data_IF_930996077736
#
_entry.id   IF_930996077736
#
_cell.length_a   1.000
_cell.length_b   1.000
_cell.length_c   1.000
_cell.angle_alpha   90.00
_cell.angle_beta   90.00
_cell.angle_gamma   90.00
#
_symmetry.space_group_name_H-M   'P 1'
#
loop_
_entity.id
_entity.type
_entity.pdbx_description
1 polymer ?
#
# COMPACT_ATOMS: atom_id res chain seq x y z
N UNK A 1 2.47 -30.36 -5.30
CA UNK A 1 3.10 -29.13 -4.78
C UNK A 1 2.40 -28.84 -3.87
N UNK A 2 3.29 -28.96 -2.26
CA UNK A 2 2.38 -28.80 -1.40
C UNK A 2 2.48 -27.27 -0.72
N UNK A 3 2.60 -27.18 0.17
CA UNK A 3 1.70 -25.61 0.93
C UNK A 3 3.50 -24.95 0.87
N UNK A 4 4.44 -25.77 1.11
CA UNK A 4 5.54 -25.35 1.58
C UNK A 4 6.49 -24.90 0.29
N UNK A 5 5.89 -25.86 -0.99
CA UNK A 5 6.48 -25.10 -2.30
C UNK A 5 5.89 -24.11 -3.06
N UNK A 6 4.43 -23.65 -2.40
CA UNK A 6 3.86 -22.75 -2.92
C UNK A 6 4.32 -21.60 -2.34
N UNK A 7 4.62 -21.17 -0.89
CA UNK A 7 5.36 -20.23 -0.50
C UNK A 7 6.52 -20.05 -1.08
N UNK A 8 7.58 -20.56 -1.52
CA UNK A 8 8.53 -20.83 -2.14
C UNK A 8 8.41 -20.28 -3.37
N UNK A 9 7.75 -20.47 -4.16
CA UNK A 9 7.07 -19.85 -5.31
C UNK A 9 6.89 -18.37 -5.47
N UNK A 10 6.12 -18.53 -4.14
CA UNK A 10 5.40 -17.05 -4.33
C UNK A 10 6.19 -15.70 -3.79
N UNK A 11 7.45 -16.82 -2.99
CA UNK A 11 8.28 -15.49 -2.65
C UNK A 11 9.15 -15.05 -3.51
N UNK A 12 9.08 -15.87 -5.00
CA UNK A 12 10.15 -15.28 -6.06
C UNK A 12 9.18 -14.07 -6.76
N UNK A 13 8.18 -14.06 -6.87
CA UNK A 13 7.11 -12.81 -7.72
C UNK A 13 6.88 -11.66 -6.64
N UNK A 14 7.79 -10.75 -6.79
CA UNK A 14 8.11 -9.30 -6.05
C UNK A 14 6.89 -8.56 -6.75
N UNK A 15 5.90 -9.03 -7.72
CA UNK A 15 5.14 -7.70 -8.14
C UNK A 15 4.16 -7.08 -7.16
N UNK A 16 3.71 -7.97 -5.88
CA UNK A 16 3.43 -7.60 -4.86
C UNK A 16 4.08 -6.49 -3.79
N UNK A 17 5.35 -6.34 -3.95
CA UNK A 17 6.00 -5.32 -3.60
C UNK A 17 5.37 -4.01 -3.59
N UNK A 18 5.25 -2.73 -2.48
CA UNK A 18 5.03 -1.73 -2.95
C UNK A 18 5.65 -0.95 -4.20
N UNK A 19 5.09 0.11 -4.82
CA UNK A 19 5.71 0.90 -5.55
C UNK A 19 6.97 1.92 -4.16
N UNK A 20 8.02 2.24 -5.05
CA UNK A 20 8.88 3.12 -4.22
C UNK A 20 7.97 4.43 -3.71
N UNK A 21 7.03 4.92 -4.41
CA UNK A 21 6.59 6.33 -3.87
C UNK A 21 5.86 5.69 -2.55
N UNK A 22 4.92 4.49 -2.60
CA UNK A 22 4.53 4.27 -1.42
C UNK A 22 5.30 3.89 -0.09
N UNK A 23 6.32 3.30 -0.77
CA UNK A 23 7.52 2.52 0.34
C UNK A 23 8.10 3.74 1.21
N UNK A 24 8.02 5.08 0.63
CA UNK A 24 8.69 6.22 0.76
C UNK A 24 7.62 6.95 1.43
N UNK A 25 6.54 6.78 1.66
CA UNK A 25 5.14 7.79 2.32
C UNK A 25 5.24 7.09 3.80
N UNK A 26 5.42 7.89 4.68
CA UNK A 26 5.13 7.38 6.64
C UNK A 26 3.87 7.25 6.49
N UNK A 27 3.00 7.57 6.22
CA UNK A 27 1.50 6.64 6.07
C UNK A 27 0.76 5.84 5.29
N UNK A 28 2.07 5.13 4.35
CA UNK A 28 1.85 4.46 3.00
C UNK A 28 0.85 4.47 2.20
N UNK A 29 0.72 5.58 2.16
CA UNK A 29 -0.37 5.73 0.91
C UNK A 29 -0.23 5.40 -0.08
N UNK A 30 -1.48 4.95 -0.95
CA UNK A 30 -0.89 3.88 -2.23
C UNK A 30 -1.00 5.05 -3.39
N UNK A 31 -0.01 5.85 -3.50
CA UNK A 31 0.19 7.44 -4.15
C UNK A 31 0.09 6.66 -5.77
N UNK A 32 0.54 5.65 -6.14
CA UNK A 32 0.54 4.98 -7.38
C UNK A 32 -1.35 4.71 -7.84
N UNK A 33 -2.17 4.03 -7.33
CA UNK A 33 -3.46 3.87 -7.58
C UNK A 33 -4.09 5.42 -7.22
N UNK A 34 -3.92 6.29 -6.32
CA UNK A 34 -4.42 7.50 -6.76
C UNK A 34 -4.01 8.30 -7.85
N UNK A 35 -2.58 8.76 -8.09
CA UNK A 35 -2.20 9.31 -9.73
C UNK A 35 -3.23 8.82 -10.61
N UNK A 36 -2.95 7.39 -11.09
CA UNK A 36 -3.55 6.73 -11.65
C UNK A 36 -4.69 7.28 -11.77
N UNK A 37 -5.50 7.36 -10.89
CA UNK A 37 -7.34 7.59 -10.82
C UNK A 37 -7.17 9.33 -11.27
N UNK A 38 -6.24 9.71 -10.64
CA UNK A 38 -5.81 11.74 -10.84
C UNK A 38 -5.54 12.18 -12.91
N UNK A 39 -4.81 10.76 -13.38
CA UNK A 39 -4.31 10.96 -14.54
C UNK A 39 -5.97 10.55 -15.38
N UNK A 40 -6.79 9.50 -14.45
CA UNK A 40 -7.85 9.50 -15.21
C UNK A 40 -8.78 10.56 -15.54
N UNK A 41 -8.99 11.03 -14.86
CA UNK A 41 -9.72 12.56 -14.42
C UNK A 41 -11.06 12.51 -13.11
N UNK A 42 -10.61 11.08 -12.43
CA UNK A 42 -11.86 10.09 -11.89
C UNK A 42 -10.97 11.03 -9.77
N UNK A 43 -11.04 11.91 -9.96
CA UNK A 43 -10.69 12.94 -8.74
C UNK A 43 -11.45 12.52 -7.18
N UNK A 44 -12.71 12.06 -7.33
CA UNK A 44 -13.32 11.02 -6.51
C UNK A 44 -12.78 9.45 -6.29
N UNK A 45 -12.79 9.07 -6.92
CA UNK A 45 -11.77 7.90 -6.69
C UNK A 45 -10.66 7.91 -6.47
N UNK A 46 -9.49 8.97 -6.94
CA UNK A 46 -8.87 9.40 -6.15
C UNK A 46 -8.43 9.78 -4.36
N UNK A 47 -9.31 11.12 -3.95
CA UNK A 47 -9.90 11.07 -3.05
C UNK A 47 -10.08 9.75 -2.19
N UNK A 48 -10.71 8.72 -2.55
CA UNK A 48 -11.14 7.58 -2.05
C UNK A 48 -9.85 6.85 -1.44
N UNK A 49 -9.04 6.94 -2.58
CA UNK A 49 -7.36 6.35 -2.21
C UNK A 49 -7.05 7.08 -1.30
N UNK A 50 -6.72 7.98 -1.41
CA UNK A 50 -6.01 9.15 -0.32
C UNK A 50 -6.62 8.85 1.42
N UNK A 51 -7.81 8.66 1.30
CA UNK A 51 -8.52 8.41 2.83
C UNK A 51 -8.59 7.23 3.45
N UNK A 52 -7.81 6.06 2.64
CA UNK A 52 -7.77 5.03 3.06
C UNK A 52 -6.45 5.10 4.25
N UNK A 53 -5.38 5.82 4.08
CA UNK A 53 -4.29 6.02 4.86
C UNK A 53 -4.05 7.51 5.25
N UNK A 54 -4.65 8.62 4.88
CA UNK A 54 -4.37 9.64 5.11
C UNK A 54 -5.16 9.97 5.81
N UNK A 55 -5.44 10.39 7.17
CA UNK A 55 -6.03 10.67 8.18
C UNK A 55 -6.13 12.55 8.37
N UNK A 56 -7.54 12.67 8.29
CA UNK A 56 -7.74 14.19 8.37
C UNK A 56 -7.10 14.82 7.10
N UNK A 57 -7.64 14.10 6.01
CA UNK A 57 -7.13 13.93 4.58
C UNK A 57 -6.92 15.70 4.04
N UNK A 58 -7.89 16.50 4.49
CA UNK A 58 -8.22 17.89 3.79
C UNK A 58 -7.14 18.74 4.33
N UNK A 59 -6.57 18.49 5.58
CA UNK A 59 -5.62 19.06 6.38
C UNK A 59 -4.35 18.49 5.87
N UNK A 60 -4.02 17.22 5.68
CA UNK A 60 -2.76 16.55 5.20
C UNK A 60 -2.56 16.71 4.05
N UNK A 61 -3.30 16.55 2.97
CA UNK A 61 -2.95 16.85 1.52
C UNK A 61 -2.69 18.67 1.49
N UNK A 62 -2.80 19.23 2.32
CA UNK A 62 -2.02 20.81 2.20
C UNK A 62 -0.97 20.63 2.71
N UNK A 63 -0.53 20.02 4.13
CA UNK A 63 0.69 20.03 4.71
C UNK A 63 1.78 19.13 4.69
N UNK A 64 0.91 18.13 3.62
CA UNK A 64 2.06 17.16 3.63
C UNK A 64 3.55 17.86 2.99
N UNK A 65 4.68 17.51 3.63
CA UNK A 65 5.81 18.19 2.73
C UNK A 65 6.23 16.81 1.67
N UNK A 66 5.64 16.47 1.36
CA UNK A 66 5.55 14.85 0.23
C UNK A 66 7.35 14.15 -0.35
N UNK A 67 7.53 13.65 1.09
CA UNK A 67 8.96 12.60 1.01
C UNK A 67 8.75 11.83 0.11
N UNK A 68 7.78 10.93 -0.28
CA UNK A 68 7.48 10.47 -1.74
C UNK A 68 7.85 10.51 -2.28
N UNK A 69 8.38 12.06 -2.90
CA UNK A 69 8.66 12.47 -4.12
C UNK A 69 10.34 12.13 -3.90
N UNK A 70 10.58 11.82 -2.95
CA UNK A 70 12.23 12.06 -3.05
C UNK A 70 12.61 10.49 -3.79
N UNK A 71 11.93 9.54 -3.56
CA UNK A 71 12.13 8.18 -4.00
C UNK A 71 11.46 7.87 -5.49
N UNK A 72 10.57 8.65 -6.44
CA UNK A 72 9.94 8.39 -7.36
C UNK A 72 11.23 8.12 -8.30
N UNK A 73 10.74 7.17 -9.20
CA UNK A 73 11.46 6.84 -10.48
C UNK A 73 11.93 7.55 -11.13
N UNK A 74 10.82 8.56 -11.78
CA UNK A 74 10.98 9.73 -12.29
C UNK A 74 11.69 10.81 -11.90
N UNK A 75 12.20 10.98 -10.86
CA UNK A 75 13.95 11.96 -10.46
C UNK A 75 14.72 11.91 -11.61
N UNK A 76 15.13 11.04 -12.48
CA UNK A 76 16.20 10.70 -13.01
C UNK A 76 15.42 10.93 -14.75
N UNK A 77 14.58 11.32 -14.71
CA UNK A 77 13.43 11.44 -16.11
C UNK A 77 12.96 12.71 -16.21
N UNK A 78 13.73 13.45 -15.87
CA UNK A 78 13.04 14.84 -15.95
C UNK A 78 11.67 15.30 -14.68
N UNK A 79 12.50 15.33 -13.46
CA UNK A 79 12.26 15.53 -12.30
C UNK A 79 10.74 14.49 -11.66
N UNK A 80 10.86 14.27 -10.27
CA UNK A 80 9.78 13.39 -10.10
C UNK A 80 8.18 14.01 -10.20
N UNK A 81 7.43 12.83 -9.72
CA UNK A 81 5.66 13.90 -9.48
C UNK A 81 5.31 14.27 -8.89
N UNK A 82 5.25 15.34 -8.98
CA UNK A 82 4.54 16.26 -7.91
C UNK A 82 3.01 16.09 -7.35
N UNK A 83 3.44 14.99 -6.44
CA UNK A 83 2.33 13.97 -5.73
C UNK A 83 1.78 15.19 -4.68
N UNK A 84 2.45 15.81 -3.73
CA UNK A 84 2.11 16.81 -3.00
C UNK A 84 0.94 17.60 -3.31
N UNK A 85 1.67 18.42 -4.75
CA UNK A 85 0.57 18.92 -5.47
C UNK A 85 -1.11 18.76 -6.13
N UNK A 86 -0.55 17.30 -6.30
CA UNK A 86 -2.11 16.15 -6.51
C UNK A 86 -3.13 16.09 -5.76
N UNK A 87 -2.45 16.04 -4.20
CA UNK A 87 -2.92 15.66 -3.57
C UNK A 87 -4.24 16.90 -2.70
N UNK A 88 -3.31 18.11 -3.45
CA UNK A 88 -3.70 19.18 -2.66
C UNK A 88 -4.94 19.83 -3.65
N UNK A 89 -4.99 19.20 -5.28
CA UNK A 89 -5.67 19.68 -6.09
C UNK A 89 -7.42 18.32 -6.16
N UNK A 90 -6.35 17.64 -5.45
CA UNK A 90 -7.45 16.69 -5.16
C UNK A 90 -8.21 16.73 -4.19
N UNK A 91 -8.22 17.16 -3.17
CA UNK A 91 -8.90 17.69 -1.96
C UNK A 91 -9.65 18.86 -2.21
N UNK A 92 -8.88 19.76 -2.87
CA UNK A 92 -10.03 20.49 -3.48
C UNK A 92 -11.26 20.67 -4.63
N UNK A 93 -10.79 20.01 -5.33
CA UNK A 93 -11.96 19.65 -6.70
C UNK A 93 -12.87 18.61 -6.21
N UNK A 94 -12.66 17.50 -5.11
CA UNK A 94 -13.43 16.47 -5.29
C UNK A 94 -14.94 16.49 -4.78
N UNK A 95 -16.03 15.92 -5.03
CA UNK A 95 -16.83 16.46 -4.64
C UNK A 95 -17.41 15.41 -3.60
N UNK A 96 -16.92 14.20 -3.46
CA UNK A 96 -16.92 13.55 -1.93
C UNK A 96 -15.92 13.63 -1.00
N UNK A 97 -16.97 13.23 -0.14
CA UNK A 97 -16.08 13.06 1.68
C UNK A 97 -16.29 12.13 1.72
N UNK A 98 -15.36 11.37 2.21
CA UNK A 98 -15.46 9.73 3.06
C UNK A 98 -16.31 9.38 4.29
N UNK A 99 -17.28 9.21 3.48
CA UNK A 99 -18.38 8.58 4.88
C UNK A 99 -17.76 8.52 6.42
N UNK A 100 -18.12 9.30 7.92
CA UNK A 100 -18.16 9.06 8.60
C UNK A 100 -18.97 7.40 9.02
N UNK A 101 -18.09 6.43 9.53
CA UNK A 101 -19.02 5.23 9.69
C UNK A 101 -18.76 5.09 11.33
N UNK A 102 -19.04 5.07 11.85
CA UNK A 102 -18.94 5.14 13.62
C UNK A 102 -19.43 2.92 13.48
N UNK A 103 -18.36 2.98 13.93
CA UNK A 103 -18.43 1.27 14.50
C UNK A 103 -18.83 1.58 16.19
N UNK A 104 -19.76 0.60 16.56
CA UNK A 104 -19.97 -0.04 18.07
C UNK A 104 -19.37 0.66 19.19
N UNK A 105 -19.42 1.37 20.10
CA UNK A 105 -18.35 1.83 21.23
C UNK A 105 -17.39 0.76 21.75
N UNK A 106 -16.74 0.31 21.67
CA UNK A 106 -15.76 -0.15 22.43
C UNK A 106 -15.91 0.30 24.40
N UNK A 107 -15.63 -0.91 25.47
CA UNK A 107 -15.55 -0.44 26.73
C UNK A 107 -14.68 0.35 27.04
N UNK A 108 -13.54 0.59 26.85
CA UNK A 108 -12.12 1.27 26.70
C UNK A 108 -11.54 2.14 26.47
N UNK A 109 -11.35 3.32 26.99
CA UNK A 109 -11.30 4.82 27.48
C UNK A 109 -10.21 5.30 26.84
N UNK A 110 -9.41 6.64 25.80
CA UNK A 110 -8.34 6.81 25.44
C UNK A 110 -8.58 8.36 26.19
N UNK A 111 -7.51 8.78 26.77
CA UNK A 111 -7.30 10.16 27.01
C UNK A 111 -5.85 10.54 25.89
N UNK A 112 -5.80 11.66 25.28
CA UNK A 112 -5.38 12.35 24.62
C UNK A 112 -4.78 13.62 24.65
N UNK A 113 -3.79 13.78 24.89
CA UNK A 113 -3.15 15.21 25.50
C UNK A 113 -2.05 15.81 24.63
N UNK A 114 -2.85 17.20 24.16
CA UNK A 114 -2.09 17.63 23.17
C UNK A 114 -2.98 17.16 21.82
N UNK A 115 -3.69 18.77 21.09
CA UNK A 115 -4.38 18.75 19.91
C UNK A 115 -3.78 18.99 18.71
N UNK A 116 -2.89 18.75 18.65
CA UNK A 116 -2.16 19.11 16.97
C UNK A 116 -1.74 17.54 15.82
N UNK A 117 -1.37 17.56 14.85
CA UNK A 117 -1.28 16.72 14.34
C UNK A 117 -0.93 14.85 14.44
N UNK A 118 -0.57 14.97 15.34
CA UNK A 118 -0.02 13.61 15.47
C UNK A 118 -1.33 12.67 16.92
N UNK A 119 -1.65 14.08 17.53
CA UNK A 119 -2.57 13.66 18.72
C UNK A 119 -4.28 13.72 17.74
N UNK A 120 -4.48 14.48 16.62
CA UNK A 120 -5.59 14.45 16.30
C UNK A 120 -5.51 12.82 15.32
N UNK A 121 -4.16 12.47 14.65
CA UNK A 121 -4.23 11.54 14.11
C UNK A 121 -4.71 10.22 14.79
N UNK A 122 -4.23 10.15 16.39
CA UNK A 122 -4.66 9.33 17.24
C UNK A 122 -5.83 8.87 17.66
N UNK A 123 -6.32 10.22 18.10
CA UNK A 123 -8.26 10.62 17.67
C UNK A 123 -8.64 9.73 16.77
N UNK A 124 -8.27 10.05 15.67
CA UNK A 124 -9.10 9.86 14.11
C UNK A 124 -9.15 8.42 14.06
N UNK A 125 -8.11 7.35 14.02
CA UNK A 125 -7.91 6.01 14.25
C UNK A 125 -8.38 5.59 15.24
N UNK A 126 -8.23 5.54 16.47
CA UNK A 126 -9.00 5.34 17.68
C UNK A 126 -10.43 5.15 17.62
N UNK A 127 -10.99 6.17 17.18
CA UNK A 127 -12.32 6.50 17.52
C UNK A 127 -12.77 5.97 15.85
N UNK A 128 -12.23 5.52 15.10
CA UNK A 128 -12.39 4.62 13.68
C UNK A 128 -12.70 3.26 14.26
N UNK A 129 -11.55 2.71 15.39
CA UNK A 129 -11.64 1.70 15.99
C UNK A 129 -13.18 1.25 16.97
N UNK A 130 -13.57 2.38 17.58
CA UNK A 130 -14.54 2.17 18.31
C UNK A 130 -14.41 2.92 19.74
N UNK A 131 -13.08 3.23 19.64
CA UNK A 131 -12.69 3.60 21.31
C UNK A 131 -13.20 5.05 21.40
N UNK A 132 -14.17 5.16 22.81
CA UNK A 132 -14.37 6.98 23.22
C UNK A 132 -13.20 6.95 23.19
N UNK A 133 -12.50 8.53 22.73
CA UNK A 133 -11.58 9.29 22.82
C UNK A 133 -11.75 10.90 23.33
N UNK A 134 -11.06 11.38 24.08
CA UNK A 134 -10.73 12.56 25.02
C UNK A 134 -10.03 13.33 24.41
N UNK A 135 -9.48 14.68 23.67
CA UNK A 135 -8.71 15.05 23.37
C UNK A 135 -8.69 16.56 24.57
N UNK A 136 -7.51 16.76 25.28
CA UNK A 136 -7.03 17.59 26.29
C UNK A 136 -6.30 18.65 25.79
N UNK A 137 -7.16 19.63 24.83
CA UNK A 137 -5.98 20.90 24.89
C UNK A 137 -5.83 22.15 25.57
N UNK A 138 -4.73 22.96 25.43
CA UNK A 138 -4.63 24.44 26.09
C UNK A 138 -4.94 25.48 25.52
N UNK A 139 -5.49 26.66 25.57
CA UNK A 139 -5.81 27.71 24.92
C UNK A 139 -7.43 27.53 24.20
N UNK A 140 -7.35 28.68 23.17
CA UNK A 140 -8.27 29.09 22.69
C UNK A 140 -9.74 27.67 21.98
N UNK A 141 -9.12 26.55 21.40
CA UNK A 141 -9.05 25.71 20.56
C UNK A 141 -8.51 24.40 20.12
N UNK A 142 -9.43 23.32 19.66
CA UNK A 142 -8.12 22.51 19.56
C UNK A 142 -7.91 22.48 18.10
N UNK A 143 -6.36 21.80 17.77
CA UNK A 143 -5.68 22.06 16.13
C UNK A 143 -4.60 22.53 17.04
N UNK A 144 -3.92 22.71 18.10
CA UNK A 144 -2.66 22.89 18.53
C UNK A 144 -1.91 24.19 17.79
N UNK A 145 -1.17 23.66 17.12
CA UNK A 145 -0.07 24.82 15.70
C UNK A 145 -0.83 24.32 14.33
N UNK A 146 -1.60 23.95 14.51
CA UNK A 146 -2.43 24.61 13.31
C UNK A 146 -3.29 25.13 12.82
N UNK A 147 -3.38 26.08 13.92
CA UNK A 147 -4.26 27.15 14.27
C UNK A 147 -3.35 28.40 14.23
N UNK A 148 -2.18 28.30 14.07
CA UNK A 148 -1.63 29.29 13.79
C UNK A 148 -0.42 29.51 12.52
N UNK A 149 -1.33 28.64 11.44
CA UNK A 149 -0.84 28.69 10.22
C UNK A 149 -1.44 29.95 9.52
N UNK A 150 -1.18 30.63 8.26
CA UNK A 150 -1.89 31.37 7.52
C UNK A 150 -3.66 30.66 7.01
N UNK A 151 -3.76 31.58 6.65
CA UNK A 151 -5.46 31.18 5.70
C UNK A 151 -5.53 30.76 4.48
N UNK A 152 -4.04 30.99 3.71
CA UNK A 152 -3.69 30.62 2.39
C UNK A 152 -3.33 29.50 2.51
N UNK A 153 -2.25 28.92 2.99
CA UNK A 153 -2.30 27.71 3.55
C UNK A 153 -2.81 26.77 4.78
N UNK A 154 -3.50 26.82 5.27
CA UNK A 154 -4.55 26.39 6.13
C UNK A 154 -5.61 27.17 6.35
N UNK A 155 -6.90 26.82 5.73
CA UNK A 155 -8.07 27.88 6.01
C UNK A 155 -8.48 27.44 7.40
N UNK A 156 -9.43 28.38 7.86
CA UNK A 156 -9.11 27.95 9.88
C UNK A 156 -10.76 27.21 9.17
N UNK A 157 -11.73 27.01 8.60
CA UNK A 157 -12.51 26.64 7.64
C UNK A 157 -12.60 24.93 7.16
N UNK A 158 -11.45 24.37 7.03
CA UNK A 158 -10.60 23.84 6.69
C UNK A 158 -10.43 22.53 7.89
N UNK A 159 -9.58 23.50 9.34
CA UNK A 159 -9.50 22.69 10.18
C UNK A 159 -11.26 22.53 11.12
N UNK A 160 -11.79 23.46 11.29
CA UNK A 160 -13.09 23.11 11.62
C UNK A 160 -14.26 22.27 11.20
N UNK A 161 -13.88 22.03 10.07
CA UNK A 161 -14.41 21.15 9.22
C UNK A 161 -13.76 19.30 9.24
N UNK A 162 -12.84 19.27 9.38
CA UNK A 162 -11.97 18.43 9.87
C UNK A 162 -12.19 17.60 11.74
N UNK A 163 -12.35 18.81 12.33
CA UNK A 163 -12.44 18.90 13.81
C UNK A 163 -14.06 18.33 14.02
N UNK A 164 -14.80 18.73 13.02
CA UNK A 164 -16.49 18.11 13.21
C UNK A 164 -16.65 16.96 12.92
N UNK A 165 -15.95 16.59 11.95
CA UNK A 165 -15.56 15.14 11.23
C UNK A 165 -15.04 13.85 12.51
N UNK A 166 -14.06 14.43 13.19
CA UNK A 166 -13.59 14.29 14.97
C UNK A 166 -13.99 13.97 15.64
N UNK A 167 -15.16 14.85 16.19
CA UNK A 167 -16.55 15.03 16.86
C UNK A 167 -18.00 14.12 16.25
N UNK A 168 -17.89 14.34 14.86
CA UNK A 168 -18.67 12.62 14.27
C UNK A 168 -18.50 11.30 14.60
N UNK A 169 -17.08 11.44 14.67
CA UNK A 169 -16.72 10.07 15.74
C UNK A 169 -16.88 9.80 16.98
N UNK A 170 -16.96 10.44 17.69
CA UNK A 170 -17.48 10.51 19.02
C UNK A 170 -15.86 11.26 19.73
N UNK A 171 -15.17 11.93 18.87
CA UNK A 171 -14.16 12.67 19.81
C UNK A 171 -14.75 13.88 20.35
N UNK A 172 -14.46 13.65 22.47
CA UNK A 172 -14.62 15.13 22.40
C UNK A 172 -13.55 15.53 22.64
N UNK A 173 -13.87 17.49 22.56
CA UNK A 173 -12.73 18.08 22.84
C UNK A 173 -12.57 18.85 24.31
N UNK A 174 -11.90 18.68 25.07
CA UNK A 174 -12.14 19.40 26.30
C UNK A 174 -10.72 20.14 26.15
N UNK A 175 -11.39 21.62 26.74
CA UNK A 175 -10.34 22.70 27.19
C UNK A 175 -9.85 22.58 29.02
N UNK A 176 -8.42 22.91 29.16
CA UNK A 176 -7.61 22.43 30.15
C UNK A 176 -6.71 22.96 30.39
N UNK A 177 -6.64 24.10 31.96
CA UNK A 177 -5.32 25.08 31.94
C UNK A 177 -4.08 24.16 31.77
N UNK A 178 -4.04 23.07 32.44
CA UNK A 178 -2.32 22.25 32.58
C UNK A 178 -3.20 21.07 32.18
N UNK A 179 -1.90 19.83 31.69
CA UNK A 179 -1.97 19.16 31.34
C UNK A 179 -0.75 18.11 31.98
N UNK A 180 -1.68 17.20 32.95
CA UNK A 180 -0.58 16.62 33.96
C UNK A 180 -0.73 15.56 34.38
N UNK A 181 0.05 14.85 34.97
CA UNK A 181 -1.06 12.70 35.45
C UNK A 181 -1.86 13.24 36.41
N UNK A 182 -2.42 14.47 37.20
CA UNK A 182 -3.65 13.97 38.24
C UNK A 182 -4.60 14.28 36.90
N UNK A 183 -4.75 14.89 35.94
CA UNK A 183 -5.49 15.10 34.80
C UNK A 183 -6.10 13.43 34.28
N UNK A 184 -4.59 12.83 33.93
CA UNK A 184 -5.07 11.59 33.49
C UNK A 184 -5.78 10.81 34.82
N UNK A 185 -5.45 10.82 35.83
CA UNK A 185 -5.40 9.98 36.95
C UNK A 185 -7.19 10.19 37.24
N UNK A 186 -7.63 11.94 36.84
CA UNK A 186 -8.98 11.83 37.61
C UNK A 186 -10.16 11.12 35.99
N UNK A 187 -9.61 11.05 34.79
CA UNK A 187 -10.75 10.44 33.94
C UNK A 187 -10.75 9.33 33.59
N UNK A 188 -10.06 7.49 34.59
CA UNK A 188 -10.54 6.86 34.61
C UNK A 188 -10.30 6.15 33.03
N UNK A 189 -9.32 6.46 32.10
CA UNK A 189 -9.04 6.15 30.85
C UNK A 189 -8.11 5.16 31.15
N UNK A 190 -8.08 3.87 29.91
CA UNK A 190 -7.10 2.70 30.37
C UNK A 190 -6.13 3.19 29.60
N UNK A 191 -5.89 3.84 28.51
CA UNK A 191 -4.95 4.49 27.60
C UNK A 191 -4.54 6.18 27.93
N UNK A 192 -3.39 6.40 27.75
CA UNK A 192 -3.10 8.02 27.34
C UNK A 192 -2.14 8.16 26.59
N UNK A 193 -2.40 9.04 25.60
CA UNK A 193 -1.50 9.20 24.71
C UNK A 193 -1.01 10.78 24.64
N UNK A 194 0.17 11.20 24.73
CA UNK A 194 1.01 12.26 24.70
C UNK A 194 1.80 13.17 23.62
N UNK A 195 0.98 13.81 22.91
CA UNK A 195 1.32 14.70 21.80
C UNK A 195 2.32 15.86 22.08
N UNK A 196 3.97 15.53 21.47
CA UNK A 196 4.64 16.37 21.84
C UNK A 196 4.89 17.61 20.67
N UNK A 197 4.39 17.54 19.89
CA UNK A 197 3.86 18.52 18.64
C UNK A 197 3.35 19.67 19.26
N UNK A 198 2.78 19.92 20.08
CA UNK A 198 2.01 20.80 20.29
C UNK A 198 3.42 21.35 21.90
N UNK A 199 3.83 21.05 22.39
CA UNK A 199 4.65 21.53 23.47
C UNK A 199 4.09 21.92 24.99
N UNK A 200 2.96 21.13 24.98
CA UNK A 200 1.97 21.51 25.78
C UNK A 200 2.52 20.42 27.40
N UNK A 201 3.32 19.91 27.50
CA UNK A 201 3.88 19.11 28.43
C UNK A 201 5.11 18.29 28.49
N UNK A 202 6.32 19.37 27.79
CA UNK A 202 7.61 18.85 28.18
C UNK A 202 8.17 18.14 29.73
N UNK A 203 7.77 18.43 30.61
CA UNK A 203 8.29 18.13 31.96
C UNK A 203 7.32 17.17 31.99
N UNK A 204 6.38 16.88 31.30
CA UNK A 204 5.30 15.17 31.64
C UNK A 204 5.79 14.18 30.67
N UNK A 205 6.62 14.44 29.56
CA UNK A 205 7.34 13.12 28.75
C UNK A 205 8.87 13.18 29.61
N UNK A 206 9.28 14.04 30.00
CA UNK A 206 10.95 14.45 30.50
C UNK A 206 10.32 13.19 31.94
N UNK A 207 9.63 13.37 32.61
CA UNK A 207 9.21 12.94 34.22
C UNK A 207 9.11 10.86 33.67
N UNK A 208 7.86 10.83 32.53
CA UNK A 208 7.86 9.81 31.98
C UNK A 208 8.64 8.93 31.40
N UNK A 209 10.03 9.17 30.69
CA UNK A 209 11.04 8.84 30.45
C UNK A 209 10.89 9.16 28.72
N UNK A 210 11.74 8.62 27.91
CA UNK A 210 11.99 8.72 26.26
C UNK A 210 11.19 7.68 26.04
N UNK A 211 9.86 8.08 24.58
CA UNK A 211 9.10 6.65 24.33
C UNK A 211 10.02 5.28 23.55
N UNK A 212 9.63 4.19 23.84
CA UNK A 212 10.21 3.52 22.73
C UNK A 212 10.13 3.73 21.89
N UNK A 213 11.18 3.44 20.44
CA UNK A 213 11.78 3.65 19.40
C UNK A 213 10.69 3.66 18.11
N UNK A 214 10.03 2.29 18.87
CA UNK A 214 9.21 1.52 17.74
C UNK A 214 7.35 1.15 18.42
N UNK A 215 7.27 1.58 19.68
CA UNK A 215 5.80 1.23 19.66
C UNK A 215 5.59 2.33 20.68
N UNK A 216 6.76 3.39 21.18
CA UNK A 216 5.92 4.64 21.35
C UNK A 216 5.27 4.93 22.98
N UNK A 217 5.51 3.38 23.14
CA UNK A 217 5.66 3.65 24.61
C UNK A 217 6.07 4.01 26.05
N UNK A 218 5.96 4.62 26.90
CA UNK A 218 6.51 5.15 28.40
C UNK A 218 6.55 4.07 29.00
N UNK A 219 7.82 4.70 30.10
CA UNK A 219 7.56 4.00 30.99
C UNK A 219 6.63 3.34 31.90
N UNK A 220 5.64 4.21 32.29
CA UNK A 220 4.15 4.12 32.81
C UNK A 220 3.36 3.25 31.88
N UNK A 221 2.69 2.44 32.51
CA UNK A 221 1.93 1.35 32.02
C UNK A 221 0.91 1.87 31.28
N UNK A 222 0.62 1.67 29.68
CA UNK A 222 -0.78 2.50 29.29
C UNK A 222 -0.39 3.91 28.99
N UNK A 223 0.83 4.07 28.88
CA UNK A 223 1.01 5.96 28.16
C UNK A 223 1.79 5.49 27.18
N UNK A 224 1.67 6.29 26.15
CA UNK A 224 2.17 6.51 25.23
C UNK A 224 2.54 7.67 24.48
N UNK A 225 3.34 8.28 23.62
CA UNK A 225 4.12 9.73 23.19
C UNK A 225 4.66 9.54 22.05
N UNK A 226 4.16 10.86 21.25
CA UNK A 226 4.95 10.74 19.80
C UNK A 226 4.59 12.29 19.45
N UNK A 227 5.06 12.33 18.16
CA UNK A 227 4.83 13.98 17.63
C UNK A 227 6.37 14.35 17.82
N UNK A 228 7.19 13.77 17.67
CA UNK A 228 8.58 14.12 18.06
C UNK A 228 9.21 15.47 17.14
N UNK A 229 9.32 16.70 17.15
CA UNK A 229 9.64 17.79 15.93
C UNK A 229 11.30 17.38 15.39
N UNK A 230 11.91 16.49 16.20
CA UNK A 230 13.33 16.28 15.70
C UNK A 230 13.81 15.48 14.62
N UNK A 231 12.41 15.33 13.18
CA UNK A 231 12.36 14.41 12.45
C UNK A 231 11.90 15.22 11.56
N UNK A 232 12.89 14.85 10.11
CA UNK A 232 12.62 15.49 8.60
C UNK A 232 11.23 15.51 8.50
N UNK A 233 10.59 16.81 7.99
CA UNK A 233 9.01 16.82 7.48
C UNK A 233 8.50 16.45 8.74
N UNK A 234 8.20 18.08 9.52
CA UNK A 234 7.46 18.04 10.78
C UNK A 234 6.12 17.29 10.76
N UNK A 235 5.59 18.05 9.81
CA UNK A 235 4.02 18.00 9.84
C UNK A 235 3.78 16.08 9.56
N UNK A 236 3.93 15.38 8.35
CA UNK A 236 3.69 14.23 7.76
C UNK A 236 4.75 13.18 8.72
N UNK A 237 5.46 13.43 9.38
CA UNK A 237 6.22 12.86 10.61
C UNK A 237 5.58 12.63 11.86
N UNK A 238 4.54 13.52 12.23
CA UNK A 238 4.12 13.61 13.21
C UNK A 238 2.45 12.75 13.21
N UNK A 239 2.09 13.03 11.88
CA UNK A 239 0.96 11.95 11.63
C UNK A 239 0.97 10.65 11.66
N UNK A 240 3.01 10.35 10.94
CA UNK A 240 3.14 8.78 10.92
C UNK A 240 2.93 8.31 12.35
N UNK A 241 3.71 8.84 13.40
CA UNK A 241 4.00 8.53 14.57
C UNK A 241 2.29 8.71 15.43
N UNK A 242 1.89 9.55 15.17
CA UNK A 242 -0.08 9.66 15.64
C UNK A 242 -0.86 7.90 15.16
N UNK A 243 -0.31 7.33 14.16
CA UNK A 243 -1.03 6.32 14.04
C UNK A 243 -0.27 5.12 13.94
N UNK A 244 1.49 5.38 14.13
CA UNK A 244 1.91 3.88 15.03
C UNK A 244 1.95 3.96 17.06
N UNK A 245 1.29 5.16 17.11
CA UNK A 245 0.91 5.43 18.70
C UNK A 245 -0.66 4.92 18.61
N UNK A 246 -1.27 5.01 18.04
CA UNK A 246 -2.81 4.27 17.34
C UNK A 246 -3.00 2.74 17.68
N UNK A 247 -1.69 2.26 17.05
CA UNK A 247 -1.51 0.43 16.69
C UNK A 247 -1.35 0.55 18.12
N UNK A 248 -0.19 0.83 18.58
CA UNK A 248 0.26 0.80 19.69
C UNK A 248 -0.86 0.62 20.92
N UNK A 249 -1.59 1.45 20.56
CA UNK A 249 -2.31 2.19 21.98
C UNK A 249 -3.73 0.44 21.88
N UNK A 250 -4.28 0.59 20.48
CA UNK A 250 -5.13 -0.55 20.37
C UNK A 250 -4.44 -1.90 20.69
N UNK A 251 -3.59 -2.08 20.39
CA UNK A 251 -2.68 -3.60 20.71
C UNK A 251 -2.98 -4.02 22.29
N UNK A 252 -2.18 -2.32 22.85
CA UNK A 252 -2.39 -2.41 23.89
C UNK A 252 -4.20 -2.87 25.02
N UNK A 253 -4.78 -1.98 24.52
CA UNK A 253 -6.24 -1.91 25.19
C UNK A 253 -6.50 -3.95 24.71
N UNK A 254 -5.93 -4.65 23.79
CA UNK A 254 -6.83 -5.65 23.53
C UNK A 254 -6.03 -6.75 24.18
N UNK A 255 -4.91 -6.03 24.59
CA UNK A 255 -4.02 -7.19 25.71
C UNK A 255 -3.07 -8.20 24.46
N UNK A 256 -3.36 -7.80 23.56
CA UNK A 256 -1.62 -8.30 22.37
C UNK A 256 -0.82 -7.40 22.49
N UNK A 257 0.44 -8.27 21.52
CA UNK A 257 1.76 -7.92 22.27
C UNK A 257 2.22 -6.61 21.52
N UNK A 258 2.63 -5.32 21.97
CA UNK A 258 3.32 -3.94 21.19
C UNK A 258 3.89 -4.63 20.04
N UNK A 259 4.85 -5.56 20.13
CA UNK A 259 5.82 -5.59 18.78
C UNK A 259 5.92 -6.85 18.02
N UNK A 260 5.04 -7.36 18.52
CA UNK A 260 4.46 -9.05 17.15
C UNK A 260 4.30 -8.23 16.06
N UNK A 261 4.32 -8.83 15.09
CA UNK A 261 4.29 -8.69 13.39
C UNK A 261 4.48 -6.83 12.89
N UNK A 262 5.17 -6.15 13.77
CA UNK A 262 5.19 -4.97 13.04
C UNK A 262 5.35 -5.57 11.84
N UNK A 263 5.58 -4.35 10.55
CA UNK A 263 5.85 -3.81 9.53
C UNK A 263 6.25 -2.69 9.65
N UNK A 264 7.88 -2.45 9.17
CA UNK A 264 8.62 -1.76 10.16
C UNK A 264 8.48 -0.87 8.70
N UNK A 265 8.16 0.76 8.75
CA UNK A 265 8.56 1.60 7.67
C UNK A 265 9.81 1.70 7.03
N UNK A 266 9.41 1.86 5.14
CA UNK A 266 10.45 0.95 4.69
C UNK A 266 11.27 2.11 4.09
N UNK A 267 11.17 3.58 4.50
CA UNK A 267 11.28 4.42 4.58
C UNK A 267 12.11 4.36 2.60
N UNK A 268 10.91 4.00 1.78
CA UNK A 268 11.78 4.08 0.34
C UNK A 268 12.40 3.25 0.17
N UNK A 269 12.71 1.72 0.94
CA UNK A 269 13.27 0.24 0.35
C UNK A 269 12.03 -0.23 -0.43
N UNK A 270 12.29 -0.42 -1.34
CA UNK A 270 11.52 -2.27 -1.84
C UNK A 270 12.13 -2.65 -2.76
N UNK A 271 11.48 -4.04 -2.84
CA UNK A 271 12.12 -4.80 -3.77
C UNK A 271 11.55 -4.98 -4.94
N UNK A 272 10.36 -3.97 -5.21
CA UNK A 272 9.66 -4.39 -6.63
C UNK A 272 10.65 -3.12 -7.81
N UNK A 273 10.90 -4.36 -8.82
CA UNK A 273 11.58 -4.13 -9.88
C UNK A 273 10.63 -3.09 -11.41
N UNK A 274 10.74 -1.91 -11.51
CA UNK A 274 10.24 -1.19 -12.48
C UNK A 274 11.72 -0.94 -13.98
N UNK A 275 11.67 -1.42 -15.10
CA UNK A 275 12.42 -1.24 -15.77
C UNK A 275 12.11 0.47 -16.66
N UNK A 276 12.92 1.26 -16.40
CA UNK A 276 13.33 2.60 -16.61
C UNK A 276 14.19 2.86 -18.02
N UNK A 277 14.90 1.82 -18.67
CA UNK A 277 15.62 2.11 -19.75
C UNK A 277 15.28 2.54 -21.00
N UNK A 278 14.29 3.10 -21.38
CA UNK A 278 13.68 3.24 -22.51
C UNK A 278 12.70 4.69 -22.50
N UNK A 279 12.52 5.09 -21.07
CA UNK A 279 11.15 5.69 -21.06
C UNK A 279 11.94 7.72 -21.02
N UNK A 280 10.90 7.92 -21.99
CA UNK A 280 11.33 9.24 -22.18
C UNK A 280 11.39 10.25 -21.18
N UNK A 281 12.18 11.24 -21.17
CA UNK A 281 12.61 12.35 -20.14
C UNK A 281 11.53 13.09 -20.74
N UNK A 282 10.65 13.63 -19.22
CA UNK A 282 9.38 14.36 -19.84
C UNK A 282 9.59 15.27 -18.43
N UNK A 283 9.97 16.83 -18.93
CA UNK A 283 9.78 17.63 -17.48
C UNK A 283 8.66 17.20 -16.38
N UNK A 284 8.67 17.81 -15.19
CA UNK A 284 7.50 18.43 -14.31
C UNK A 284 7.16 19.49 -14.56
N UNK A 285 5.87 19.75 -14.29
CA UNK A 285 4.76 20.42 -14.72
C UNK A 285 5.23 21.42 -13.44
N UNK A 286 5.18 22.49 -13.68
CA UNK A 286 5.32 23.79 -13.06
C UNK A 286 4.02 24.49 -13.12
N UNK A 287 3.32 24.73 -12.18
CA UNK A 287 1.81 25.59 -12.13
C UNK A 287 2.19 26.37 -12.70
N UNK A 288 1.42 27.36 -13.65
CA UNK A 288 0.88 28.74 -13.82
C UNK A 288 0.63 29.59 -12.95
N UNK A 289 0.22 29.59 -12.01
CA UNK A 289 -0.43 29.75 -10.85
C UNK A 289 -0.10 29.67 -8.97
N UNK A 290 -0.98 29.60 -8.42
CA UNK A 290 -0.25 29.69 -7.02
C UNK A 290 -0.02 27.78 -6.98
N UNK A 291 -1.26 26.90 -7.49
CA UNK A 291 -1.89 26.15 -7.64
C UNK A 291 -1.69 25.28 -8.82
N UNK A 292 -1.53 23.83 -9.00
CA UNK A 292 -1.95 23.41 -10.62
C UNK A 292 -3.33 23.37 -10.80
N UNK A 293 -3.84 23.55 -11.88
CA UNK A 293 -4.86 23.76 -12.60
C UNK A 293 -5.37 22.27 -12.95
N UNK A 294 -6.53 22.05 -12.52
CA UNK A 294 -7.57 20.61 -12.89
C UNK A 294 -6.38 19.80 -13.82
N UNK A 295 -6.65 20.99 -15.23
CA UNK A 295 -5.99 20.25 -16.63
C UNK A 295 -4.36 19.93 -15.99
N UNK A 296 -3.76 20.50 -15.93
CA UNK A 296 -1.99 20.78 -15.26
C UNK A 296 -2.16 19.49 -14.31
N UNK A 297 -2.86 19.24 -13.46
CA UNK A 297 -2.83 18.09 -12.44
C UNK A 297 -3.09 16.66 -13.14
N UNK A 298 -3.84 16.70 -14.15
CA UNK A 298 -4.19 15.72 -14.94
C UNK A 298 -2.87 15.34 -15.85
N UNK A 299 -2.29 16.29 -16.78
CA UNK A 299 -1.05 15.94 -17.49
C UNK A 299 0.00 15.53 -16.41
N UNK A 300 0.08 16.38 -15.22
CA UNK A 300 1.07 15.94 -14.13
C UNK A 300 1.07 14.38 -14.14
N UNK A 301 -0.47 13.89 -13.76
CA UNK A 301 -0.34 12.54 -13.34
C UNK A 301 -0.35 11.48 -14.02
N UNK A 302 -0.64 12.12 -15.58
CA UNK A 302 -0.42 11.11 -16.74
C UNK A 302 1.00 10.86 -17.38
N UNK A 303 2.06 11.68 -16.33
CA UNK A 303 3.41 11.62 -16.57
C UNK A 303 3.81 9.89 -15.49
N UNK A 304 2.99 9.48 -14.83
CA UNK A 304 3.40 8.69 -14.06
C UNK A 304 4.00 7.03 -14.74
N UNK A 305 4.23 6.63 -14.58
CA UNK A 305 5.06 5.39 -15.19
C UNK A 305 4.11 4.30 -14.95
N UNK A 306 3.12 3.93 -14.00
CA UNK A 306 2.63 2.75 -13.29
C UNK A 306 3.51 1.46 -12.77
N UNK A 307 4.54 1.74 -11.86
CA UNK A 307 5.56 1.00 -11.50
C UNK A 307 4.65 0.00 -10.77
N UNK A 308 5.63 -1.57 -12.11
CA UNK A 308 4.98 -2.47 -12.12
C UNK A 308 6.42 -3.72 -12.07
N UNK A 309 6.32 -4.57 -11.37
CA UNK A 309 7.31 -5.70 -11.74
C UNK A 309 6.51 -6.62 -12.82
N UNK A 310 5.57 -6.32 -13.78
CA UNK A 310 5.48 -7.02 -15.39
C UNK A 310 6.52 -7.58 -16.71
N UNK A 311 7.53 -7.37 -16.72
CA UNK A 311 8.15 -7.63 -17.56
C UNK A 311 7.87 -8.72 -18.38
N UNK A 312 8.20 -10.37 -17.14
CA UNK A 312 7.70 -11.18 -17.42
C UNK A 312 5.93 -11.69 -18.26
N UNK A 313 4.96 -10.69 -18.00
CA UNK A 313 3.72 -10.81 -18.37
C UNK A 313 4.06 -10.08 -19.75
N UNK A 314 4.59 -9.06 -20.24
CA UNK A 314 4.90 -8.06 -21.43
C UNK A 314 5.62 -8.89 -22.12
N UNK A 315 6.40 -9.48 -21.48
CA UNK A 315 7.12 -10.43 -23.27
C UNK A 315 6.67 -11.95 -23.03
N UNK A 316 5.79 -12.38 -22.63
CA UNK A 316 5.12 -13.79 -21.99
C UNK A 316 3.51 -13.93 -22.91
N UNK A 317 3.07 -14.30 -24.37
CA UNK A 317 2.08 -14.37 -25.06
C UNK A 317 1.11 -15.13 -23.79
N UNK A 318 1.65 -15.60 -23.41
CA UNK A 318 1.07 -16.96 -22.60
C UNK A 318 0.44 -16.32 -21.18
N UNK A 319 1.14 -15.76 -20.58
CA UNK A 319 0.69 -15.10 -19.24
C UNK A 319 -0.10 -13.60 -19.51
N UNK A 320 -0.15 -13.16 -20.40
CA UNK A 320 -1.34 -12.17 -21.02
C UNK A 320 -2.18 -12.48 -21.16
N UNK A 321 -2.96 -13.25 -21.54
CA UNK A 321 -3.96 -13.71 -22.13
C UNK A 321 -4.48 -14.52 -21.05
N UNK A 322 -3.97 -15.13 -19.74
CA UNK A 322 -4.61 -15.18 -18.75
C UNK A 322 -4.83 -13.76 -17.81
N UNK A 323 -4.60 -12.74 -18.36
CA UNK A 323 -4.85 -11.53 -17.65
C UNK A 323 -4.32 -11.56 -15.45
N UNK A 324 -3.08 -12.01 -15.79
CA UNK A 324 -2.77 -12.30 -14.13
C UNK A 324 -0.91 -12.03 -14.38
N UNK A 325 -0.57 -12.69 -13.26
CA UNK A 325 1.43 -12.63 -13.07
C UNK A 325 1.67 -13.73 -12.09
N UNK A 326 3.01 -14.22 -12.51
CA UNK A 326 3.26 -15.40 -11.99
C UNK A 326 2.88 -16.24 -10.67
N UNK A 327 2.85 -14.83 -9.18
CA UNK A 327 2.38 -15.92 -8.20
C UNK A 327 0.51 -15.53 -7.93
N UNK A 328 -0.21 -14.97 -8.97
CA UNK A 328 -1.18 -15.25 -8.77
C UNK A 328 -1.68 -16.72 -9.60
N UNK A 329 -0.82 -17.48 -10.57
CA UNK A 329 -0.77 -18.57 -11.37
C UNK A 329 -0.45 -19.26 -9.76
N UNK A 330 0.52 -19.02 -9.85
CA UNK A 330 1.28 -20.29 -8.37
C UNK A 330 0.01 -20.59 -7.72
N UNK A 331 -1.10 -19.56 -7.11
CA UNK A 331 -1.43 -19.85 -6.20
C UNK A 331 -2.82 -20.81 -7.34
N UNK A 332 -3.33 -20.39 -8.49
CA UNK A 332 -4.20 -20.96 -9.48
C UNK A 332 -3.88 -22.57 -9.62
N UNK A 333 -1.98 -22.59 -9.79
CA UNK A 333 -1.84 -24.12 -9.78
C UNK A 333 -2.17 -24.94 -8.70
N UNK A 334 -1.73 -24.15 -7.46
CA UNK A 334 -2.08 -25.06 -6.09
C UNK A 334 -3.33 -25.74 -6.21
N UNK A 335 -3.90 -24.25 -6.26
CA UNK A 335 -5.65 -24.78 -6.08
C UNK A 335 -5.86 -26.02 -6.91
N UNK A 336 -5.98 -25.98 -8.42
CA UNK A 336 -6.14 -26.68 -9.18
C UNK A 336 -5.22 -28.08 -8.95
N UNK A 337 -4.60 -28.18 -8.13
CA UNK A 337 -3.80 -29.67 -7.62
C UNK A 337 -4.75 -29.89 -6.61
N UNK A 338 -4.88 -29.20 -5.44
CA UNK A 338 -5.74 -29.64 -4.01
C UNK A 338 -7.00 -30.32 -4.32
N UNK A 339 -7.87 -30.02 -5.52
CA UNK A 339 -9.27 -30.26 -5.77
C UNK A 339 -9.22 -31.60 -6.03
N UNK A 340 -9.89 -32.63 -5.14
CA UNK A 340 -10.20 -34.09 -4.88
C UNK A 340 -11.06 -34.60 -6.18
N UNK A 341 -12.03 -33.84 -6.19
CA UNK A 341 -13.01 -34.18 -7.50
C UNK A 341 -13.58 -32.52 -7.58
N UNK A 342 -14.23 -32.44 -9.10
CA UNK A 342 -14.58 -31.47 -10.28
C UNK A 342 -14.45 -30.71 -11.17
N UNK A 343 -14.86 -29.61 -11.85
CA UNK A 343 -14.62 -28.92 -12.75
C UNK A 343 -13.09 -28.25 -12.76
N UNK A 344 -11.89 -29.00 -13.52
CA UNK A 344 -10.48 -28.43 -13.48
C UNK A 344 -10.51 -27.18 -14.38
N UNK A 345 -10.75 -26.06 -13.85
CA UNK A 345 -11.16 -24.86 -14.43
C UNK A 345 -9.16 -23.90 -15.13
N UNK A 346 -8.27 -24.69 -14.41
CA UNK A 346 -7.10 -24.40 -14.85
C UNK A 346 -5.65 -25.48 -15.61
N UNK A 347 -6.84 -26.48 -16.22
CA UNK A 347 -6.15 -27.38 -16.80
C UNK A 347 -5.58 -26.91 -18.03
N UNK A 348 -6.43 -26.24 -19.25
CA UNK A 348 -6.36 -25.61 -20.24
C UNK A 348 -5.37 -24.44 -20.01
N UNK A 349 -5.00 -23.72 -18.53
CA UNK A 349 -4.09 -22.87 -18.51
C UNK A 349 -2.63 -23.28 -18.10
N UNK A 350 -2.62 -24.69 -17.68
CA UNK A 350 -1.32 -25.14 -17.22
C UNK A 350 -1.01 -26.27 -18.59
N UNK A 351 -1.68 -25.97 -19.76
CA UNK A 351 -1.38 -26.92 -20.67
C UNK A 351 -0.72 -25.95 -21.73
N UNK A 352 -1.54 -24.97 -21.63
CA UNK A 352 -1.33 -23.53 -22.36
C UNK A 352 0.52 -23.24 -22.37
N UNK A 353 0.96 -23.34 -21.46
CA UNK A 353 2.20 -22.86 -21.51
C UNK A 353 3.51 -23.48 -22.44
N UNK A 354 4.08 -23.48 -22.61
CA UNK A 354 5.11 -23.49 -24.14
C UNK A 354 6.68 -24.31 -23.28
N UNK A 355 6.69 -24.49 -22.27
CA UNK A 355 8.28 -24.32 -22.14
C UNK A 355 9.51 -24.01 -21.77
N UNK A 356 9.15 -22.96 -22.72
CA UNK A 356 10.49 -21.99 -23.29
C UNK A 356 11.21 -21.33 -22.49
N UNK A 357 11.31 -21.10 -21.09
CA UNK A 357 12.08 -20.74 -19.93
C UNK A 357 12.22 -18.98 -19.98
N UNK A 358 11.74 -18.22 -21.17
CA UNK A 358 11.60 -16.92 -21.17
C UNK A 358 11.55 -16.38 -19.97
N UNK A 359 10.44 -16.36 -19.57
CA UNK A 359 9.58 -16.19 -18.35
C UNK A 359 11.08 -16.01 -16.84
N UNK A 360 11.98 -16.85 -16.76
CA UNK A 360 13.10 -17.25 -16.01
C UNK A 360 13.77 -15.95 -16.46
N UNK A 361 14.70 -16.09 -17.52
CA UNK A 361 15.70 -15.01 -17.68
C UNK A 361 15.09 -13.75 -17.94
N UNK A 362 14.23 -13.62 -17.82
CA UNK A 362 13.68 -12.02 -17.91
C UNK A 362 13.46 -11.24 -16.59
N UNK A 363 13.17 -12.28 -15.46
CA UNK A 363 12.65 -12.37 -14.06
C UNK A 363 13.76 -11.64 -13.36
N UNK A 364 13.67 -10.83 -12.34
CA UNK A 364 15.22 -10.33 -11.65
C UNK A 364 15.25 -11.07 -10.35
N UNK A 365 14.15 -12.52 -10.42
CA UNK A 365 14.18 -13.17 -9.26
C UNK A 365 13.97 -15.01 -9.73
N UNK A 366 14.28 -14.71 -11.04
CA UNK A 366 14.15 -16.32 -12.00
C UNK A 366 13.10 -17.05 -11.45
N UNK A 367 11.88 -16.67 -11.70
CA UNK A 367 10.56 -17.57 -11.88
C UNK A 367 10.65 -17.98 -13.06
N UNK A 368 10.44 -19.11 -12.57
CA UNK A 368 10.12 -20.21 -14.08
C UNK A 368 8.86 -20.58 -14.12
N UNK A 369 7.93 -20.06 -14.83
CA UNK A 369 6.32 -20.52 -15.39
C UNK A 369 6.95 -22.04 -15.76
N UNK A 370 8.04 -21.83 -16.53
CA UNK A 370 8.03 -23.22 -17.56
C UNK A 370 7.95 -24.30 -16.30
N UNK A 371 9.14 -24.30 -15.18
CA UNK A 371 9.07 -25.30 -14.39
C UNK A 371 8.19 -25.74 -13.59
N UNK A 372 7.15 -24.72 -12.91
CA UNK A 372 5.77 -24.92 -12.31
C UNK A 372 4.99 -25.30 -12.74
N UNK A 373 5.01 -24.97 -14.46
CA UNK A 373 4.02 -25.51 -15.14
C UNK A 373 3.99 -27.27 -15.49
N UNK A 374 4.95 -27.63 -15.85
CA UNK A 374 5.92 -28.90 -15.96
C UNK A 374 5.73 -29.53 -14.26
N UNK A 375 6.11 -29.22 -13.70
CA UNK A 375 5.99 -29.88 -12.40
C UNK A 375 4.37 -30.56 -12.08
N UNK A 376 3.04 -29.35 -12.53
CA UNK A 376 2.07 -29.55 -12.61
C UNK A 376 1.52 -30.70 -13.20
N UNK A 377 2.04 -30.18 -14.42
CA UNK A 377 1.48 -31.48 -15.82
C UNK A 377 2.20 -32.89 -14.98
N UNK A 378 3.45 -33.14 -14.85
CA UNK A 378 3.87 -34.40 -14.06
C UNK A 378 2.73 -34.84 -12.94
N UNK A 379 2.76 -34.16 -12.23
CA UNK A 379 1.90 -34.49 -10.90
C UNK A 379 0.36 -34.87 -11.49
N UNK A 380 -0.21 -33.95 -12.46
CA UNK A 380 -1.78 -34.06 -12.83
C UNK A 380 -1.34 -36.19 -13.49
N UNK A 381 -0.32 -36.17 -14.23
CA UNK A 381 -0.62 -37.42 -15.05
C UNK A 381 0.16 -38.64 -13.70
N UNK A 382 0.86 -38.12 -12.92
CA UNK A 382 1.29 -39.36 -12.33
C UNK A 382 -0.03 -39.60 -11.36
N UNK A 383 -0.82 -38.83 -10.69
CA UNK A 383 -1.94 -39.03 -10.02
C UNK A 383 -3.20 -39.69 -10.94
N UNK A 384 -3.18 -39.99 -11.95
CA UNK A 384 -3.63 -40.07 -13.35
C UNK A 384 -4.88 -39.25 -13.61
N UNK A 385 -4.89 -38.00 -13.49
CA UNK A 385 -5.84 -36.37 -13.46
C UNK A 385 -5.55 -36.28 -14.73
N UNK A 386 -4.20 -36.39 -15.79
CA UNK A 386 -4.48 -35.78 -16.78
C UNK A 386 -3.63 -37.58 -17.73
N UNK A 387 -4.33 -37.28 -18.81
CA UNK A 387 -3.86 -38.89 -19.63
C UNK A 387 -2.08 -38.30 -19.55
N UNK A 388 -1.30 -39.26 -19.89
CA UNK A 388 0.01 -39.11 -20.19
C UNK A 388 0.12 -38.32 -21.53
N UNK A 389 0.88 -37.50 -22.29
CA UNK A 389 0.60 -36.42 -23.77
C UNK A 389 0.48 -38.15 -24.38
N UNK A 390 -0.46 -38.06 -25.80
CA UNK A 390 -0.37 -38.80 -26.61
C UNK A 390 0.58 -39.02 -27.65
N UNK A 391 1.67 -37.99 -27.21
CA UNK A 391 3.50 -38.01 -27.62
C UNK A 391 3.84 -39.48 -28.18
N UNK A 392 3.82 -40.77 -27.37
CA UNK A 392 3.19 -41.96 -28.26
C UNK A 392 2.90 -42.14 -29.16
N UNK A 393 1.80 -42.08 -29.46
CA UNK A 393 1.39 -42.08 -30.97
C UNK A 393 1.85 -41.06 -31.94
N UNK A 394 2.19 -39.75 -31.89
CA UNK A 394 2.69 -38.61 -32.43
C UNK A 394 4.22 -39.60 -33.16
N UNK A 395 4.71 -39.88 -31.97
CA UNK A 395 6.45 -40.86 -32.14
C UNK A 395 6.10 -42.02 -33.19
N UNK A 396 5.28 -42.68 -32.44
CA UNK A 396 5.07 -44.05 -33.37
C UNK A 396 4.70 -43.69 -34.36
N UNK A 397 3.95 -42.51 -34.89
CA UNK A 397 2.95 -42.35 -36.10
C UNK A 397 4.39 -41.84 -36.98
N UNK A 398 5.40 -41.29 -36.51
CA UNK A 398 6.61 -40.38 -37.20
C UNK A 398 7.55 -41.45 -37.36
N UNK A 399 7.88 -42.22 -36.48
CA UNK A 399 8.48 -43.86 -36.99
C UNK A 399 8.00 -44.38 -38.05
N UNK A 400 6.09 -44.42 -37.39
CA UNK A 400 6.19 -45.57 -38.83
C UNK A 400 6.02 -44.98 -40.03
N UNK A 401 5.74 -43.55 -40.39
CA UNK A 401 6.18 -42.52 -41.54
C UNK A 401 7.50 -42.69 -42.29
N UNK A 402 8.82 -42.42 -41.35
CA UNK A 402 9.97 -42.70 -41.61
C UNK A 402 10.70 -44.27 -41.51
N UNK A 403 9.56 -45.34 -41.93
CA UNK A 403 9.92 -46.62 -41.73
C UNK A 403 10.41 -46.58 -43.18
N UNK A 404 10.69 -47.79 -43.41
CA UNK A 404 10.88 -48.46 -45.29
C UNK A 404 9.65 -49.13 -45.39
N UNK A 405 8.55 -48.92 -44.76
CA UNK A 405 7.15 -49.59 -44.95
C UNK A 405 6.41 -48.31 -45.52
N UNK A 406 6.89 -46.90 -45.11
CA UNK A 406 6.12 -45.85 -45.52
C UNK A 406 6.70 -45.22 -46.84
N UNK A 407 7.61 -45.95 -47.25
CA UNK A 407 7.72 -45.31 -48.32
C UNK A 407 7.05 -45.38 -49.52
N UNK A 408 6.08 -44.75 -49.69
CA UNK A 408 5.70 -44.52 -51.34
C UNK A 408 6.28 -44.15 -52.29
N UNK A 409 6.80 -45.34 -52.96
CA UNK A 409 7.31 -44.99 -54.20
C UNK A 409 6.49 -44.76 -55.40
N UNK A 410 5.89 -43.34 -55.31
CA UNK A 410 5.55 -42.57 -56.14
C UNK A 410 6.57 -41.23 -57.01
N UNK A 411 6.99 -42.07 -58.50
CA UNK A 411 7.99 -41.84 -59.12
C UNK A 411 7.95 -40.15 -59.79
N UNK A 412 8.78 -39.48 -59.38
CA UNK A 412 9.24 -37.84 -60.04
C UNK A 412 8.14 -37.80 -61.56
N UNK A 413 7.31 -37.28 -61.49
CA UNK A 413 6.55 -36.64 -62.96
C UNK A 413 7.36 -37.11 -64.08
N UNK A 414 6.93 -38.04 -65.02
CA UNK A 414 7.90 -38.51 -65.87
C UNK A 414 8.91 -39.38 -66.31
N UNK A 415 8.94 -40.02 -65.10
CA UNK A 415 9.34 -41.42 -64.65
C UNK A 415 8.85 -42.17 -64.44
N UNK A 416 9.22 -43.70 -64.89
CA UNK A 416 8.46 -44.87 -64.83
C UNK A 416 9.24 -46.17 -64.23
N UNK A 417 10.21 -45.43 -62.86
CA UNK A 417 11.31 -46.70 -62.69
C UNK A 417 11.44 -45.76 -60.87
#
# INVERSE_FOLDING_TARGET
>A
MDQQELRQWEAKCIQEEPPACRAGCPVNVDARAFVLAMAAGKVDAARAVLEKNMPLAAITARLCEAPCENFCLRKDLGGSLAIGALEQVCVQTSQTKGKVMRLPARPKKVAVFGAGPSSLTVAFDLAKKGYPVTVYHVGEGPGGWLQELDEDVLPGSVLDAELDRLQALRVSFVSVAVVDTALAASHGADAVYVGQDDELAPDLVATLGAPDAQTLALAQEGWFSGGLADREHRFISAVSQGREAAVSIDRYLQGASLTSSRVPLRHGQTALFTQTKDIASVPRITPQGMSLSTEEAVAEASRCLDCQCLECVKHCVYLREYDGYPKTYARRIFNNLAIVQGMRQANTFINSCSLCGECEVICPNNFSMADMCLDARQEMVRDKRMPPSAHWFALEEMRSATSEQAFVLRHAPDTNT
#
